data_IF_544797246925
#
_entry.id   IF_544797246925
#
_cell.length_a   1.000
_cell.length_b   1.000
_cell.length_c   1.000
_cell.angle_alpha   90.00
_cell.angle_beta   90.00
_cell.angle_gamma   90.00
#
_symmetry.space_group_name_H-M   'P 1'
#
loop_
_entity.id
_entity.type
_entity.pdbx_description
1 polymer ?
#
# COMPACT_ATOMS: atom_id res chain seq x y z
N UNK A 1 21.62 3.90 -9.25
CA UNK A 1 20.64 3.17 -9.57
C UNK A 1 20.80 1.52 -9.02
N UNK A 2 22.20 1.10 -9.41
CA UNK A 2 22.39 -0.63 -8.89
C UNK A 2 22.39 -0.43 -7.56
N UNK A 3 22.62 0.17 -6.90
CA UNK A 3 23.15 -0.15 -5.19
C UNK A 3 21.90 0.26 -4.28
N UNK A 4 20.26 1.34 -5.07
CA UNK A 4 19.21 1.63 -4.52
C UNK A 4 18.35 0.14 -4.21
N UNK A 5 18.56 -0.64 -5.71
CA UNK A 5 17.95 -1.81 -5.82
C UNK A 5 18.39 -2.72 -5.09
N UNK A 6 19.59 -2.87 -4.78
CA UNK A 6 20.57 -4.03 -4.05
C UNK A 6 20.00 -3.52 -2.58
N UNK A 7 19.86 -2.33 -2.55
CA UNK A 7 19.47 -2.36 -0.94
C UNK A 7 17.99 -2.79 -0.63
N UNK A 8 17.33 -2.59 -1.45
CA UNK A 8 15.75 -2.55 -1.23
C UNK A 8 15.89 -4.33 -1.60
N UNK A 9 16.52 -4.68 -2.14
CA UNK A 9 16.12 -6.42 -2.43
C UNK A 9 16.80 -7.00 -1.22
N UNK A 10 18.15 -6.66 -0.20
CA UNK A 10 18.63 -6.83 1.00
C UNK A 10 17.29 -7.40 1.84
N UNK A 11 16.51 -5.52 1.63
CA UNK A 11 15.59 -5.52 2.89
C UNK A 11 13.95 -6.33 2.29
N UNK A 12 14.29 -7.43 1.62
CA UNK A 12 13.34 -8.17 1.16
C UNK A 12 12.00 -7.65 0.11
N UNK A 13 12.79 -6.58 -0.59
CA UNK A 13 11.43 -6.30 -2.04
C UNK A 13 12.21 -7.74 -2.90
N UNK A 14 10.57 -7.49 -3.74
CA UNK A 14 10.68 -8.64 -4.81
C UNK A 14 9.91 -7.84 -6.06
N UNK A 15 9.79 -6.64 -6.29
CA UNK A 15 9.00 -6.20 -6.87
C UNK A 15 8.79 -4.76 -7.24
N UNK A 16 8.03 -4.33 -8.09
CA UNK A 16 7.87 -2.54 -7.82
C UNK A 16 6.37 -2.21 -8.26
N UNK A 17 5.89 -1.18 -7.62
CA UNK A 17 6.20 -0.16 -6.91
C UNK A 17 6.45 -0.82 -5.59
N UNK A 18 7.93 -0.58 -4.51
CA UNK A 18 8.56 -0.61 -3.38
C UNK A 18 8.38 0.68 -2.81
N UNK A 19 7.90 1.36 -1.51
CA UNK A 19 8.17 1.96 -1.02
C UNK A 19 8.63 2.23 0.82
N UNK A 20 9.73 2.41 0.66
CA UNK A 20 10.57 2.63 2.20
C UNK A 20 10.27 3.75 3.09
N UNK A 21 9.23 4.09 4.23
CA UNK A 21 9.37 5.39 4.96
C UNK A 21 9.80 5.43 5.98
N UNK A 22 10.04 6.08 6.59
CA UNK A 22 10.62 7.06 7.96
C UNK A 22 9.64 7.27 8.36
N UNK A 23 8.64 7.34 9.65
CA UNK A 23 7.94 8.25 10.39
C UNK A 23 8.62 8.85 10.88
N UNK A 24 7.83 10.27 12.21
CA UNK A 24 8.44 11.29 13.14
C UNK A 24 8.99 10.59 13.95
N UNK A 25 8.92 9.04 14.23
CA UNK A 25 9.63 8.27 15.35
C UNK A 25 10.17 7.93 15.27
N UNK A 26 10.97 7.75 14.00
CA UNK A 26 11.85 7.00 13.08
C UNK A 26 11.62 5.63 13.02
N UNK A 27 10.43 5.70 13.16
CA UNK A 27 10.36 3.94 12.60
C UNK A 27 10.16 3.77 11.49
N UNK A 28 10.50 2.61 11.23
CA UNK A 28 10.90 2.16 9.42
C UNK A 28 9.68 1.47 8.83
N UNK A 29 8.88 1.33 8.07
CA UNK A 29 8.10 0.43 7.38
C UNK A 29 8.08 0.42 5.71
N UNK A 30 7.77 -0.89 5.24
CA UNK A 30 7.89 -1.27 3.90
C UNK A 30 7.03 -1.43 2.97
N UNK A 31 6.76 -0.82 1.58
CA UNK A 31 4.84 -1.10 1.31
C UNK A 31 5.34 -1.73 0.13
N UNK A 32 4.68 -2.75 -0.55
CA UNK A 32 4.50 -3.26 -2.02
C UNK A 32 3.38 -2.72 -2.65
N UNK A 33 3.47 -2.33 -3.70
CA UNK A 33 2.59 -1.82 -4.80
C UNK A 33 1.93 -0.37 -4.57
N UNK A 34 0.84 0.01 -5.07
CA UNK A 34 0.53 1.29 -5.44
C UNK A 34 -0.76 1.27 -4.81
N UNK A 35 -1.41 0.36 -4.38
CA UNK A 35 -2.94 0.38 -3.77
C UNK A 35 -3.12 0.33 -2.14
N UNK A 36 -1.50 0.93 -1.41
CA UNK A 36 -1.19 0.94 0.09
C UNK A 36 -1.02 2.33 0.32
N UNK A 37 -1.69 3.18 0.27
CA UNK A 37 -1.95 4.88 0.22
C UNK A 37 -2.35 4.42 1.86
N UNK A 38 -3.27 4.07 1.91
CA UNK A 38 -4.03 4.02 3.39
C UNK A 38 -3.25 3.35 4.31
N UNK A 39 -2.78 2.50 4.31
CA UNK A 39 -1.69 2.16 5.27
C UNK A 39 -0.50 3.08 5.23
N UNK A 40 0.35 3.76 4.23
CA UNK A 40 0.82 4.51 4.27
C UNK A 40 0.41 6.21 5.02
N UNK A 41 -0.59 6.45 5.13
CA UNK A 41 -1.37 7.94 6.07
C UNK A 41 -1.22 6.97 7.19
N UNK A 42 -1.79 5.68 7.64
CA UNK A 42 -1.52 5.15 8.99
C UNK A 42 -0.61 5.44 9.84
N UNK A 43 0.81 4.72 9.12
CA UNK A 43 1.96 5.12 9.15
C UNK A 43 2.69 6.23 10.16
N UNK A 44 1.96 7.34 8.68
CA UNK A 44 2.48 8.75 9.18
C UNK A 44 2.00 9.62 9.74
N UNK A 45 0.38 8.88 10.39
CA UNK A 45 -0.48 9.77 11.82
C UNK A 45 -0.95 10.66 10.56
N UNK A 46 -1.25 10.59 8.99
CA UNK A 46 -2.31 11.61 8.43
C UNK A 46 -3.83 11.38 8.44
N UNK A 47 -4.48 11.83 8.63
CA UNK A 47 -5.59 11.73 8.40
C UNK A 47 -5.99 11.56 6.84
N UNK A 48 -6.96 10.41 6.49
CA UNK A 48 -7.33 10.23 5.24
C UNK A 48 -8.88 9.31 5.59
N UNK A 49 -9.66 9.37 4.38
CA UNK A 49 -10.92 8.62 4.81
C UNK A 49 -10.48 6.94 3.77
N UNK A 50 -10.50 5.85 4.69
CA UNK A 50 -10.72 5.02 3.51
C UNK A 50 -11.30 4.76 2.44
N UNK A 51 -11.06 3.90 2.10
CA UNK A 51 -11.59 3.45 0.27
C UNK A 51 -12.86 2.09 1.17
N UNK A 52 -14.18 3.34 0.75
CA UNK A 52 -15.44 1.75 0.99
C UNK A 52 -15.69 1.72 -0.31
N UNK A 53 -15.73 0.37 -0.54
CA UNK A 53 -16.42 -0.20 -1.49
C UNK A 53 -17.98 -0.01 -1.65
N UNK A 54 -18.55 0.69 -3.22
CA UNK A 54 -19.67 0.70 -3.39
C UNK A 54 -20.66 -0.72 -3.56
N UNK A 55 -21.44 -0.70 -3.13
CA UNK A 55 -22.62 -1.94 -3.23
C UNK A 55 -22.97 -0.93 -4.54
N UNK A 56 -23.58 -2.53 -5.54
CA UNK A 56 -23.98 -2.33 -6.97
C UNK A 56 -25.29 -1.79 -6.58
N UNK A 57 -25.63 -0.66 -7.66
CA UNK A 57 -27.35 -0.39 -7.43
C UNK A 57 -28.23 -1.55 -8.14
N UNK A 58 -27.88 -2.16 -8.58
CA UNK A 58 -29.15 -3.18 -9.22
C UNK A 58 -28.11 -4.62 -8.87
N UNK A 59 -28.87 -5.87 -8.39
CA UNK A 59 -28.41 -7.19 -7.86
C UNK A 59 -27.91 -7.62 -8.87
N UNK A 60 -28.13 -7.56 -10.09
CA UNK A 60 -27.56 -8.52 -11.40
C UNK A 60 -26.17 -7.84 -11.77
N UNK A 61 -25.55 -6.77 -10.96
CA UNK A 61 -24.39 -6.50 -11.26
C UNK A 61 -23.05 -7.13 -10.71
N UNK A 62 -23.84 -8.01 -9.41
CA UNK A 62 -22.89 -8.93 -8.55
C UNK A 62 -22.89 -10.18 -9.42
N UNK A 63 -21.34 -10.06 -10.34
CA UNK A 63 -21.13 -11.53 -11.28
C UNK A 63 -20.65 -12.67 -10.72
N UNK A 64 -20.72 -12.73 -9.61
CA UNK A 64 -20.24 -13.85 -8.18
C UNK A 64 -21.36 -14.61 -8.25
N UNK A 65 -22.17 -15.89 -9.14
CA UNK A 65 -22.56 -16.76 -8.82
C UNK A 65 -21.79 -17.93 -8.01
N UNK A 66 -22.71 -18.04 -7.12
CA UNK A 66 -22.21 -18.48 -5.82
C UNK A 66 -22.58 -20.26 -6.45
#
# INVERSE_FOLDING_TARGET
MRETTDSLMKGGCFGAPWLVATNSSVDMEQFWGNDRWDHIFQHFDVPFTPVTPLLPKNPSQLHWKL
#
